data_IF_421171902540
#
_entry.id   IF_421171902540
#
_cell.length_a   1.000
_cell.length_b   1.000
_cell.length_c   1.000
_cell.angle_alpha   90.00
_cell.angle_beta   90.00
_cell.angle_gamma   90.00
#
_symmetry.space_group_name_H-M   'P 1'
#
loop_
_entity.id
_entity.type
_entity.pdbx_description
1 polymer ?
#
# COMPACT_ATOMS: atom_id res chain seq x y z
N UNK A 1 13.58 -8.05 -31.78
CA UNK A 1 12.62 -8.69 -32.96
C UNK A 1 12.49 -10.14 -33.08
N UNK A 2 13.16 -11.51 -32.75
CA UNK A 2 12.71 -12.20 -32.70
C UNK A 2 11.98 -12.77 -31.83
N UNK A 3 12.05 -12.06 -30.37
CA UNK A 3 11.01 -12.37 -29.23
C UNK A 3 9.83 -11.69 -29.51
N UNK A 4 9.41 -10.66 -29.92
CA UNK A 4 8.55 -9.97 -30.64
C UNK A 4 7.16 -10.59 -31.51
N UNK A 5 8.51 -11.43 -32.41
CA UNK A 5 7.68 -12.64 -33.46
C UNK A 5 6.87 -13.75 -32.43
N UNK A 6 8.18 -14.48 -31.42
CA UNK A 6 7.85 -16.01 -31.26
C UNK A 6 6.95 -15.62 -30.09
N UNK A 7 6.89 -14.89 -29.63
CA UNK A 7 5.73 -14.11 -28.14
C UNK A 7 4.69 -13.50 -28.53
N UNK A 8 4.54 -12.64 -29.09
CA UNK A 8 3.51 -11.73 -29.00
C UNK A 8 2.93 -11.89 -31.09
N UNK A 9 3.41 -12.36 -31.26
CA UNK A 9 3.11 -12.26 -33.18
C UNK A 9 3.33 -11.10 -33.75
N UNK A 10 4.14 -10.35 -33.16
CA UNK A 10 4.32 -8.91 -33.95
C UNK A 10 5.79 -9.07 -34.69
N UNK A 11 5.57 -8.25 -35.71
CA UNK A 11 6.81 -7.68 -36.66
C UNK A 11 7.01 -6.23 -35.83
N UNK A 12 8.23 -6.23 -34.44
CA UNK A 12 8.29 -5.42 -34.00
C UNK A 12 8.99 -3.93 -34.88
N UNK A 13 9.48 -4.51 -36.75
CA UNK A 13 9.99 -3.18 -37.72
C UNK A 13 8.63 -2.68 -38.37
N UNK A 14 7.67 -3.30 -38.31
CA UNK A 14 6.16 -3.07 -39.22
C UNK A 14 5.56 -2.51 -38.15
N UNK A 15 5.31 -3.18 -37.02
CA UNK A 15 4.20 -2.63 -36.27
C UNK A 15 4.73 -2.72 -34.56
N UNK A 16 4.11 -1.61 -34.20
CA UNK A 16 4.11 -1.57 -32.18
C UNK A 16 3.99 -3.20 -31.97
N UNK A 17 4.53 -3.13 -30.83
CA UNK A 17 4.16 -4.59 -29.52
C UNK A 17 2.97 -3.60 -28.70
N UNK A 18 1.97 -4.62 -28.66
CA UNK A 18 0.61 -4.39 -27.78
C UNK A 18 1.32 -4.26 -26.47
N UNK A 19 0.81 -3.66 -25.54
CA UNK A 19 1.48 -2.91 -23.84
C UNK A 19 -0.42 -2.54 -23.28
N UNK A 20 -0.03 -3.24 -22.25
CA UNK A 20 -0.85 -2.63 -21.45
C UNK A 20 -0.56 -2.12 -20.23
N UNK A 21 -0.99 -0.88 -19.33
CA UNK A 21 -0.69 -0.49 -18.38
C UNK A 21 -0.88 -1.60 -17.44
N UNK A 22 0.47 -1.64 -16.54
CA UNK A 22 0.37 -2.46 -15.03
C UNK A 22 0.76 -1.74 -14.22
N UNK A 23 0.27 -2.08 -12.94
CA UNK A 23 0.85 -1.67 -11.21
C UNK A 23 2.33 -2.13 -11.23
N UNK A 24 3.30 -1.24 -11.12
CA UNK A 24 4.48 -0.99 -11.06
C UNK A 24 5.20 -0.84 -9.84
N UNK A 25 4.52 0.48 -8.85
CA UNK A 25 5.78 0.81 -7.76
C UNK A 25 4.24 0.89 -7.51
N UNK A 26 4.10 0.90 -5.84
CA UNK A 26 2.84 1.14 -4.87
C UNK A 26 3.44 2.68 -4.03
N UNK A 27 2.77 4.29 -4.54
CA UNK A 27 3.35 5.08 -3.61
C UNK A 27 2.03 5.00 -2.76
N UNK A 28 3.21 5.54 -1.19
CA UNK A 28 2.64 5.39 -0.12
C UNK A 28 2.76 4.36 0.59
N UNK A 29 1.88 3.61 1.33
CA UNK A 29 2.93 2.45 2.19
C UNK A 29 2.57 2.80 3.77
N UNK A 30 3.26 1.95 4.77
CA UNK A 30 3.70 2.35 6.30
C UNK A 30 4.32 3.98 6.40
N UNK A 31 3.84 4.71 7.01
CA UNK A 31 3.76 6.32 6.88
C UNK A 31 4.94 6.42 8.05
N UNK A 32 6.44 6.81 7.70
CA UNK A 32 7.57 7.43 8.19
C UNK A 32 8.23 9.01 8.18
N UNK A 33 8.35 8.98 9.09
CA UNK A 33 9.56 9.83 9.25
C UNK A 33 10.36 9.83 8.51
N UNK A 34 11.31 10.79 8.12
CA UNK A 34 12.66 11.26 7.08
C UNK A 34 13.74 10.20 8.02
N UNK A 35 13.92 10.11 9.71
CA UNK A 35 14.53 9.19 9.74
C UNK A 35 14.58 7.59 9.76
N UNK A 36 13.28 7.61 9.15
CA UNK A 36 12.95 5.87 8.35
C UNK A 36 11.90 5.33 10.36
N UNK A 37 11.37 5.98 11.50
CA UNK A 37 10.84 5.20 12.55
C UNK A 37 9.44 5.60 12.01
N UNK A 38 8.75 4.75 12.09
CA UNK A 38 7.47 4.63 11.67
C UNK A 38 6.15 5.61 12.37
N UNK A 39 5.41 6.20 11.86
CA UNK A 39 4.94 7.03 12.46
C UNK A 39 3.28 6.77 12.34
N UNK A 40 2.92 6.74 13.78
CA UNK A 40 1.47 6.32 13.99
C UNK A 40 0.62 7.38 15.15
N UNK A 41 -0.12 8.27 14.49
CA UNK A 41 -0.95 9.62 15.27
C UNK A 41 -1.21 8.92 16.44
N UNK A 42 -0.65 9.84 17.19
CA UNK A 42 -1.84 9.26 18.78
C UNK A 42 -1.66 10.84 19.27
N UNK A 43 -2.62 11.21 20.40
CA UNK A 43 -2.48 11.83 21.61
C UNK A 43 -2.72 13.28 20.80
N UNK A 44 -3.29 13.36 19.77
CA UNK A 44 -3.01 14.68 18.69
C UNK A 44 -1.82 15.10 18.53
N UNK A 45 -1.01 14.44 18.37
CA UNK A 45 0.50 13.97 17.55
C UNK A 45 0.53 13.30 16.37
N UNK A 46 0.41 14.01 15.10
CA UNK A 46 0.24 13.35 14.03
C UNK A 46 1.85 12.75 13.48
N UNK A 47 2.75 13.07 14.25
CA UNK A 47 3.93 12.33 14.21
C UNK A 47 4.67 11.81 15.13
N UNK A 48 3.54 11.28 15.73
CA UNK A 48 4.39 10.42 16.58
C UNK A 48 4.81 8.84 16.52
N UNK A 49 6.01 8.94 16.76
CA UNK A 49 6.61 7.45 16.17
C UNK A 49 6.27 6.04 17.16
N UNK A 50 6.40 5.14 16.27
CA UNK A 50 6.03 4.07 17.46
C UNK A 50 7.59 3.52 17.63
N UNK A 51 8.35 3.47 19.08
CA UNK A 51 9.30 3.11 19.41
C UNK A 51 10.23 1.28 19.07
N UNK A 52 10.94 1.45 18.46
CA UNK A 52 11.65 0.38 17.33
C UNK A 52 11.43 -0.69 16.48
N UNK A 53 10.62 0.42 15.87
CA UNK A 53 9.63 0.08 14.82
C UNK A 53 10.55 1.00 13.25
N UNK A 54 10.83 0.14 12.51
CA UNK A 54 11.53 1.42 10.90
C UNK A 54 11.40 0.69 10.11
N UNK A 55 10.82 1.47 8.94
CA UNK A 55 10.52 1.18 7.51
C UNK A 55 11.38 2.10 6.85
N UNK A 56 11.31 1.55 5.15
CA UNK A 56 12.37 2.44 4.45
C UNK A 56 12.05 1.79 3.02
N UNK A 57 12.24 2.28 1.53
CA UNK A 57 12.06 1.73 0.66
C UNK A 57 10.57 1.78 0.26
N UNK A 58 10.01 0.81 -0.69
CA UNK A 58 9.00 0.76 -1.29
C UNK A 58 7.81 0.51 -0.26
N UNK A 59 8.21 0.07 0.61
CA UNK A 59 6.92 -0.04 1.60
C UNK A 59 6.87 0.59 2.60
N UNK A 60 7.80 1.96 2.43
CA UNK A 60 7.18 2.92 3.26
C UNK A 60 6.99 4.25 2.42
N UNK A 61 6.55 5.09 3.35
CA UNK A 61 6.09 6.71 2.94
C UNK A 61 6.78 7.68 3.57
N UNK A 62 7.58 7.76 3.18
CA UNK A 62 8.80 9.33 4.21
C UNK A 62 8.48 10.27 3.21
N UNK A 63 7.31 10.27 2.35
CA UNK A 63 6.48 12.21 1.62
C UNK A 63 7.24 11.95 0.43
N UNK A 64 7.86 11.42 0.27
CA UNK A 64 8.99 12.11 -1.16
C UNK A 64 8.19 11.41 -2.68
N UNK A 65 7.60 10.83 -2.51
CA UNK A 65 6.94 10.57 -4.05
C UNK A 65 5.55 11.23 -4.28
N UNK A 66 5.24 11.74 -3.20
CA UNK A 66 3.67 12.13 -3.72
C UNK A 66 2.97 10.89 -3.82
N UNK A 67 1.82 11.67 -5.06
CA UNK A 67 1.21 10.47 -5.74
C UNK A 67 1.65 9.77 -6.52
N UNK A 68 2.46 9.95 -7.10
CA UNK A 68 3.56 10.08 -8.27
C UNK A 68 4.64 9.75 -8.20
N UNK A 69 5.13 8.55 -8.11
CA UNK A 69 7.14 8.51 -7.99
C UNK A 69 7.66 8.89 -9.21
N UNK A 70 8.35 9.75 -9.46
CA UNK A 70 9.42 10.35 -11.00
C UNK A 70 10.31 8.79 -10.99
N UNK A 71 10.54 8.44 -12.27
CA UNK A 71 11.42 7.74 -12.90
C UNK A 71 12.54 7.88 -11.84
N UNK A 72 13.41 6.42 -11.37
CA UNK A 72 14.65 5.98 -10.77
C UNK A 72 14.67 6.56 -9.43
N UNK A 73 13.46 7.07 -8.64
CA UNK A 73 13.74 7.78 -7.59
C UNK A 73 13.44 6.41 -6.10
N UNK A 74 12.93 5.34 -7.05
CA UNK A 74 12.74 4.57 -5.86
C UNK A 74 14.10 3.32 -5.51
N UNK A 75 15.22 3.53 -6.56
CA UNK A 75 16.30 3.31 -5.90
C UNK A 75 17.22 4.41 -4.83
N UNK A 76 16.79 5.66 -5.28
CA UNK A 76 17.42 6.51 -4.43
C UNK A 76 16.84 6.45 -2.87
N UNK A 77 15.31 6.13 -2.64
CA UNK A 77 14.10 6.08 -1.47
C UNK A 77 15.09 4.93 -0.82
N UNK A 78 15.31 3.76 -1.59
CA UNK A 78 15.21 2.30 -0.86
C UNK A 78 17.01 2.63 -0.20
N UNK A 79 17.89 3.31 -1.02
CA UNK A 79 19.11 3.37 -0.27
C UNK A 79 19.36 4.29 0.79
N UNK A 80 18.58 5.77 0.77
CA UNK A 80 18.58 6.74 1.63
C UNK A 80 17.88 6.79 2.56
N UNK A 81 16.54 6.14 2.40
CA UNK A 81 15.56 6.02 4.13
C UNK A 81 16.21 4.43 4.60
N UNK A 82 16.31 3.71 3.63
CA UNK A 82 17.32 2.33 4.37
C UNK A 82 18.35 2.44 5.73
N UNK A 83 19.03 3.19 5.17
CA UNK A 83 20.25 4.11 5.56
C UNK A 83 19.86 4.56 6.83
N UNK A 84 19.60 6.19 6.66
CA UNK A 84 18.40 6.63 7.64
C UNK A 84 17.65 5.38 9.00
N UNK A 85 16.62 4.90 8.49
CA UNK A 85 16.46 3.66 9.21
C UNK A 85 17.46 2.71 9.94
N UNK A 86 18.44 2.38 9.38
CA UNK A 86 19.50 2.04 9.83
C UNK A 86 20.44 2.54 11.08
N UNK A 87 20.92 4.04 10.92
CA UNK A 87 21.16 5.12 11.50
C UNK A 87 20.47 5.27 12.80
N UNK A 88 19.36 5.29 12.78
CA UNK A 88 18.14 5.84 13.64
C UNK A 88 17.81 4.24 14.43
N UNK A 89 18.22 3.16 14.22
CA UNK A 89 18.04 2.24 15.09
C UNK A 89 19.29 1.83 15.99
N UNK A 90 20.55 2.27 15.03
CA UNK A 90 22.02 2.57 16.11
C UNK A 90 21.85 3.68 17.05
N UNK A 91 21.33 4.69 16.70
CA UNK A 91 20.76 5.85 17.51
C UNK A 91 20.63 5.48 18.86
N UNK A 92 19.14 4.70 19.18
CA UNK A 92 17.74 4.07 19.82
C UNK A 92 18.50 2.97 20.45
N UNK A 93 19.44 2.26 20.13
CA UNK A 93 20.03 1.38 20.83
C UNK A 93 21.55 1.93 21.61
N UNK A 94 21.98 2.69 21.33
CA UNK A 94 23.21 3.70 21.91
C UNK A 94 22.45 4.29 22.99
N UNK A 95 21.13 4.93 22.69
CA UNK A 95 20.26 5.51 24.23
C UNK A 95 20.12 4.76 25.11
N UNK A 96 20.51 3.52 25.00
CA UNK A 96 20.38 2.62 26.14
C UNK A 96 18.85 1.89 26.56
N UNK A 97 17.95 2.42 25.80
CA UNK A 97 16.45 1.64 26.09
C UNK A 97 16.55 0.22 26.33
N UNK A 98 16.11 0.26 27.56
CA UNK A 98 16.32 -1.42 28.05
C UNK A 98 15.23 -2.03 26.93
N UNK A 99 15.26 -3.14 26.89
CA UNK A 99 14.32 -4.25 26.05
C UNK A 99 12.70 -4.36 26.57
N UNK A 100 11.44 -4.58 26.37
CA UNK A 100 10.43 -4.74 27.35
C UNK A 100 10.46 -6.27 27.37
N UNK A 101 10.32 -6.44 28.73
CA UNK A 101 10.15 -8.04 28.89
C UNK A 101 8.96 -8.67 27.79
N UNK A 102 9.42 -9.50 27.56
CA UNK A 102 8.17 -10.37 26.51
C UNK A 102 7.19 -10.85 27.25
N UNK A 103 6.28 -10.51 26.60
CA UNK A 103 4.90 -11.37 27.60
C UNK A 103 4.70 -12.98 27.37
N UNK A 104 4.39 -13.47 28.62
CA UNK A 104 4.67 -15.45 28.77
C UNK A 104 3.59 -16.13 27.17
N UNK A 105 2.80 -14.81 26.94
CA UNK A 105 1.78 -15.42 25.95
C UNK A 105 1.83 -14.73 24.58
N UNK A 106 3.30 -13.92 24.57
CA UNK A 106 3.80 -13.57 22.69
C UNK A 106 3.39 -14.20 21.69
N UNK A 107 3.29 -15.20 22.13
CA UNK A 107 3.46 -16.13 20.63
C UNK A 107 1.78 -16.92 20.39
N UNK A 108 1.15 -16.98 21.46
CA UNK A 108 -0.18 -17.61 21.78
C UNK A 108 -0.86 -17.45 20.16
N UNK A 109 -1.19 -16.18 20.03
CA UNK A 109 -1.77 -15.24 19.24
C UNK A 109 -1.72 -15.92 17.95
N UNK A 110 -0.56 -15.55 17.49
CA UNK A 110 0.39 -16.38 16.06
C UNK A 110 0.31 -17.74 16.07
N UNK A 111 0.15 -18.70 16.70
CA UNK A 111 0.50 -19.59 17.18
C UNK A 111 -0.97 -20.41 16.82
N UNK A 112 -2.30 -19.58 17.45
CA UNK A 112 -3.76 -19.90 17.18
C UNK A 112 -4.04 -19.62 15.96
N UNK A 113 -3.45 -18.33 15.34
CA UNK A 113 -4.14 -18.43 13.45
C UNK A 113 -3.34 -19.38 13.28
N UNK A 114 -2.47 -19.60 12.78
CA UNK A 114 -1.79 -20.75 12.05
C UNK A 114 -2.25 -21.93 12.62
N UNK A 115 -2.53 -22.92 13.99
CA UNK A 115 -3.16 -23.61 14.01
C UNK A 115 -4.64 -23.39 13.31
N UNK A 116 -5.65 -22.43 13.88
CA UNK A 116 -6.33 -22.69 12.69
C UNK A 116 -6.73 -22.60 11.44
N UNK A 117 -5.89 -22.02 11.04
CA UNK A 117 -5.62 -22.22 9.30
C UNK A 117 -4.87 -23.94 9.02
N UNK A 118 -4.48 -24.75 10.02
CA UNK A 118 -4.31 -25.55 9.93
C UNK A 118 -5.12 -26.93 9.66
N UNK A 119 -6.10 -26.60 11.08
CA UNK A 119 -6.85 -27.48 11.19
C UNK A 119 -8.39 -27.31 10.80
N UNK A 120 -8.78 -26.29 10.07
CA UNK A 120 -9.87 -25.80 9.71
C UNK A 120 -10.60 -26.62 8.13
N UNK A 121 -11.68 -27.15 8.38
CA UNK A 121 -12.35 -27.58 7.20
C UNK A 121 -13.21 -27.19 6.79
N UNK A 122 -13.79 -27.37 4.97
CA UNK A 122 -15.03 -26.99 4.85
C UNK A 122 -14.60 -25.57 4.50
N UNK A 123 -13.45 -24.67 4.63
CA UNK A 123 -13.09 -23.43 4.61
C UNK A 123 -13.14 -22.43 3.09
N UNK A 124 -12.96 -21.63 3.13
CA UNK A 124 -12.20 -20.81 1.64
C UNK A 124 -11.78 -21.17 1.35
N UNK A 125 -11.44 -21.38 -0.39
CA UNK A 125 -10.62 -21.80 -1.18
C UNK A 125 -9.36 -20.54 -1.55
N UNK A 126 -8.04 -20.90 -1.13
CA UNK A 126 -7.22 -20.17 -1.57
C UNK A 126 -6.92 -19.03 -2.82
N UNK A 127 -7.32 -20.17 -3.85
CA UNK A 127 -6.95 -19.63 -5.03
C UNK A 127 -7.87 -18.76 -5.62
N UNK A 128 -9.01 -19.24 -5.36
CA UNK A 128 -10.75 -18.25 -5.94
C UNK A 128 -10.92 -16.90 -5.29
N UNK A 129 -10.46 -17.42 -3.20
CA UNK A 129 -10.25 -15.98 -2.74
C UNK A 129 -9.29 -15.13 -3.26
N UNK A 130 -8.51 -15.39 -3.93
CA UNK A 130 -7.22 -14.35 -4.13
C UNK A 130 -6.95 -14.00 -5.74
N UNK A 131 -8.24 -14.85 -6.32
CA UNK A 131 -8.73 -14.81 -7.74
C UNK A 131 -10.06 -13.67 -7.84
N UNK A 132 -10.62 -13.40 -6.80
CA UNK A 132 -11.89 -12.76 -6.15
C UNK A 132 -11.43 -11.37 -5.44
N UNK A 133 -10.24 -11.09 -5.03
CA UNK A 133 -9.36 -9.93 -4.46
C UNK A 133 -8.74 -9.26 -5.77
N UNK A 134 -8.27 -9.81 -6.20
CA UNK A 134 -7.62 -9.60 -7.61
C UNK A 134 -9.02 -9.02 -8.80
N UNK A 135 -9.52 -9.38 -9.06
CA UNK A 135 -10.80 -9.15 -9.83
C UNK A 135 -11.64 -8.13 -9.16
N UNK A 136 -11.50 -7.62 -7.76
CA UNK A 136 -12.24 -6.78 -7.20
C UNK A 136 -10.93 -5.18 -7.33
N UNK A 137 -10.10 -5.65 -6.96
CA UNK A 137 -9.13 -4.45 -7.18
C UNK A 137 -9.42 -4.47 -9.07
N UNK A 138 -8.94 -5.13 -9.56
CA UNK A 138 -8.81 -4.94 -11.25
C UNK A 138 -10.44 -3.99 -11.88
N UNK A 139 -11.43 -4.60 -11.29
CA UNK A 139 -12.55 -3.57 -11.50
C UNK A 139 -13.05 -2.50 -11.18
N UNK A 140 -12.50 -2.27 -10.14
CA UNK A 140 -13.25 -1.21 -9.16
C UNK A 140 -12.52 -0.37 -8.86
N UNK A 141 -11.19 -0.50 -8.33
CA UNK A 141 -10.08 0.41 -8.34
C UNK A 141 -8.62 0.54 -9.12
N UNK A 142 -9.16 0.22 -10.93
CA UNK A 142 -8.11 0.19 -11.81
C UNK A 142 -7.77 1.54 -12.33
N UNK A 143 -7.24 1.75 -13.09
CA UNK A 143 -6.88 3.25 -14.08
C UNK A 143 -7.63 4.13 -13.78
N UNK A 144 -8.86 3.59 -14.05
CA UNK A 144 -10.08 5.03 -14.32
C UNK A 144 -11.35 4.64 -13.20
N UNK A 145 -11.31 5.67 -12.33
CA UNK A 145 -12.37 5.35 -10.50
C UNK A 145 -13.56 6.42 -10.79
N UNK A 146 -14.32 5.66 -10.48
CA UNK A 146 -15.58 6.56 -10.24
C UNK A 146 -16.15 6.21 -9.17
N UNK A 147 -17.52 7.07 -8.65
CA UNK A 147 -17.04 6.63 -6.77
C UNK A 147 -18.34 5.73 -6.72
N UNK A 148 -19.51 4.97 -7.47
CA UNK A 148 -19.98 4.19 -7.48
C UNK A 148 -19.29 3.30 -7.80
N UNK A 149 -18.27 3.10 -8.39
CA UNK A 149 -17.42 1.51 -8.69
C UNK A 149 -16.42 1.21 -7.18
N UNK A 150 -16.09 2.53 -6.59
CA UNK A 150 -15.37 2.24 -5.50
C UNK A 150 -16.16 1.89 -4.47
N UNK A 151 -17.48 2.58 -4.36
CA UNK A 151 -18.06 1.89 -3.20
C UNK A 151 -18.39 0.66 -3.39
N UNK A 152 -18.90 0.00 -4.34
CA UNK A 152 -18.90 -1.33 -4.64
C UNK A 152 -17.85 -1.93 -4.37
N UNK A 153 -16.83 -1.60 -5.24
CA UNK A 153 -15.39 -2.47 -4.46
C UNK A 153 -15.32 -2.31 -2.95
N UNK A 154 -15.39 -1.28 -1.97
CA UNK A 154 -15.25 -1.16 -0.89
C UNK A 154 -16.24 -2.23 0.09
N UNK A 155 -17.67 -2.89 -1.01
CA UNK A 155 -18.28 -3.67 -0.09
C UNK A 155 -17.53 -5.33 -0.29
N UNK A 156 -17.71 -5.05 -1.71
CA UNK A 156 -16.86 -6.19 -2.06
C UNK A 156 -15.12 -6.74 -1.63
N UNK A 157 -14.56 -5.94 -1.05
CA UNK A 157 -13.24 -6.58 -0.84
C UNK A 157 -13.57 -7.03 0.65
N UNK A 158 -15.12 -6.12 1.36
CA UNK A 158 -14.87 -6.45 2.86
C UNK A 158 -15.33 -8.16 2.27
N UNK A 159 -16.13 -8.58 1.45
CA UNK A 159 -16.65 -9.62 1.69
C UNK A 159 -15.30 -10.51 1.46
N UNK A 160 -14.49 -10.84 0.36
CA UNK A 160 -13.41 -11.28 0.23
C UNK A 160 -12.90 -11.48 1.24
N UNK A 161 -12.53 -9.99 2.20
CA UNK A 161 -11.71 -10.51 3.56
C UNK A 161 -12.61 -11.43 4.83
N UNK A 162 -13.59 -11.40 4.26
CA UNK A 162 -14.85 -12.48 5.27
C UNK A 162 -14.26 -13.47 4.89
N UNK A 163 -14.24 -14.17 3.57
CA UNK A 163 -13.71 -14.99 3.10
C UNK A 163 -12.65 -15.50 3.36
N UNK A 164 -11.37 -14.42 3.45
CA UNK A 164 -10.02 -14.91 4.15
C UNK A 164 -9.74 -15.64 5.52
N UNK A 165 -10.52 -15.08 6.00
CA UNK A 165 -10.83 -15.56 7.62
C UNK A 165 -11.33 -16.81 7.55
N UNK A 166 -11.38 -17.34 6.78
CA UNK A 166 -12.33 -18.63 6.75
C UNK A 166 -11.64 -19.76 5.60
N UNK A 167 -10.09 -19.47 5.39
CA UNK A 167 -9.77 -20.20 4.21
C UNK A 167 -9.50 -21.48 4.74
N UNK A 168 -8.74 -22.41 4.37
CA UNK A 168 -8.74 -23.82 4.24
C UNK A 168 -7.71 -24.37 3.23
N UNK A 169 -6.40 -24.86 4.18
CA UNK A 169 -5.97 -25.48 3.13
C UNK A 169 -5.72 -26.78 2.90
N UNK A 170 -5.27 -27.41 1.80
CA UNK A 170 -5.64 -29.28 1.68
C UNK A 170 -4.55 -29.62 2.57
N UNK A 171 -2.79 -29.09 1.88
CA UNK A 171 -1.78 -29.94 2.43
C UNK A 171 -1.44 -29.70 4.03
N UNK A 172 -1.42 -30.89 4.62
CA UNK A 172 -0.79 -30.19 6.53
C UNK A 172 0.65 -30.90 6.60
N UNK A 173 1.33 -30.35 5.57
CA UNK A 173 2.42 -31.09 5.52
C UNK A 173 3.40 -30.20 6.41
N UNK A 174 4.43 -30.36 7.38
CA UNK A 174 4.74 -29.20 8.23
C UNK A 174 5.98 -28.90 8.37
N UNK A 175 6.64 -29.77 6.48
CA UNK A 175 7.77 -28.98 6.05
C UNK A 175 7.73 -28.57 4.58
N UNK A 176 7.80 -27.69 4.09
CA UNK A 176 7.64 -27.24 2.52
C UNK A 176 6.44 -26.88 1.93
N UNK A 177 5.56 -26.37 3.40
CA UNK A 177 4.35 -26.45 2.83
C UNK A 177 3.69 -24.75 2.09
N UNK A 178 3.87 -24.69 1.13
CA UNK A 178 3.31 -23.24 -0.11
C UNK A 178 2.55 -22.92 0.41
N UNK A 179 1.51 -24.48 0.43
CA UNK A 179 -0.09 -23.66 0.29
C UNK A 179 -0.15 -22.94 1.60
N UNK A 180 0.65 -23.33 3.08
CA UNK A 180 -0.15 -22.43 4.41
C UNK A 180 0.76 -21.33 4.02
N UNK A 181 2.12 -20.82 3.43
CA UNK A 181 2.65 -20.00 3.21
C UNK A 181 1.95 -18.55 1.82
N UNK A 182 1.56 -19.79 1.05
CA UNK A 182 0.44 -18.59 -0.16
C UNK A 182 -0.96 -17.86 0.65
N UNK A 183 -1.20 -18.93 1.91
CA UNK A 183 -2.70 -18.26 2.64
C UNK A 183 -2.41 -17.87 3.90
N UNK A 184 -1.15 -17.73 3.98
CA UNK A 184 -0.65 -16.22 5.14
C UNK A 184 -0.22 -14.55 4.18
N UNK A 185 0.43 -15.06 3.14
CA UNK A 185 0.49 -14.29 1.90
C UNK A 185 -0.82 -13.15 1.65
N UNK A 186 -1.97 -14.36 1.32
CA UNK A 186 -3.40 -13.72 0.85
C UNK A 186 -3.88 -12.89 2.26
N UNK A 187 -3.63 -13.23 3.13
CA UNK A 187 -4.07 -12.39 4.59
C UNK A 187 -3.82 -11.11 4.23
N UNK A 188 -2.14 -11.13 4.35
CA UNK A 188 -1.71 -9.72 4.06
C UNK A 188 -2.13 -9.10 2.96
N UNK A 189 -2.03 -9.56 1.52
CA UNK A 189 -2.72 -8.98 0.56
C UNK A 189 -4.19 -8.31 0.86
N UNK A 190 -4.64 -8.91 1.41
CA UNK A 190 -5.87 -8.44 1.32
C UNK A 190 -6.02 -6.99 2.55
N UNK A 191 -5.37 -7.08 3.67
CA UNK A 191 -5.02 -5.76 4.02
C UNK A 191 -4.36 -4.76 3.49
N UNK A 192 -3.30 -4.83 2.28
CA UNK A 192 -3.35 -3.61 1.47
C UNK A 192 -4.01 -3.34 0.43
N UNK A 193 -5.30 -4.59 -0.18
CA UNK A 193 -5.99 -4.39 -0.93
C UNK A 193 -7.35 -3.42 -0.37
N UNK A 194 -7.79 -4.03 0.68
CA UNK A 194 -8.35 -3.18 1.75
C UNK A 194 -7.96 -1.60 2.08
N UNK A 195 -6.74 -1.15 2.08
CA UNK A 195 -6.37 0.07 2.41
C UNK A 195 -6.03 0.80 1.27
N UNK A 196 -6.00 -0.01 0.43
CA UNK A 196 -6.11 0.63 -1.33
C UNK A 196 -7.48 1.32 -1.68
N UNK A 197 -8.22 0.06 -1.20
CA UNK A 197 -9.66 0.39 -2.09
C UNK A 197 -10.35 1.53 -1.30
N UNK A 198 -10.12 1.77 0.21
CA UNK A 198 -10.94 2.72 0.83
C UNK A 198 -10.08 3.75 0.85
N UNK A 199 -8.52 3.90 0.97
CA UNK A 199 -8.28 5.06 1.03
C UNK A 199 -8.97 6.01 -1.03
N UNK A 200 -8.74 5.14 -1.74
CA UNK A 200 -9.20 5.51 -2.99
C UNK A 200 -10.65 6.08 -3.28
N UNK A 201 -11.60 5.87 -2.62
CA UNK A 201 -12.87 5.94 -2.23
C UNK A 201 -13.38 7.13 -1.20
N UNK A 202 -12.10 7.37 -0.30
CA UNK A 202 -12.20 8.31 0.87
C UNK A 202 -11.91 9.55 -0.10
N UNK A 203 -10.44 9.89 -0.89
CA UNK A 203 -10.49 11.02 -2.02
C UNK A 203 -10.81 11.61 -3.17
N UNK A 204 -11.55 12.51 -3.01
CA UNK A 204 -12.86 12.45 -3.62
C UNK A 204 -11.88 13.80 -4.84
N UNK A 205 -10.98 13.56 -4.75
CA UNK A 205 -9.73 14.53 -6.29
C UNK A 205 -9.12 13.09 -7.21
N UNK A 206 -8.53 14.27 -8.37
CA UNK A 206 -7.62 13.12 -9.21
C UNK A 206 -5.90 14.31 -8.92
N UNK A 207 -5.03 13.07 -8.54
CA UNK A 207 -3.35 13.37 -8.06
C UNK A 207 -3.11 12.19 -8.60
N UNK A 208 -1.77 12.57 -9.23
CA UNK A 208 -1.04 11.65 -9.62
C UNK A 208 -1.62 10.23 -10.26
N UNK A 209 -1.41 9.27 -9.77
CA UNK A 209 -1.51 7.70 -10.34
C UNK A 209 -3.37 7.65 -9.84
N UNK A 210 -3.53 8.28 -9.03
CA UNK A 210 -5.49 8.48 -8.14
C UNK A 210 -6.12 8.83 -9.32
N UNK A 211 -6.75 8.68 -10.41
CA UNK A 211 -7.28 9.20 -11.41
C UNK A 211 -8.68 9.06 -10.75
N UNK A 212 -9.83 9.65 -10.43
CA UNK A 212 -11.04 10.30 -10.85
C UNK A 212 -11.85 10.89 -11.73
N UNK A 213 -12.31 9.76 -12.63
CA UNK A 213 -13.11 10.54 -13.87
C UNK A 213 -14.24 11.34 -13.54
N UNK A 214 -14.83 11.08 -12.52
CA UNK A 214 -16.19 11.79 -11.79
C UNK A 214 -15.64 12.67 -11.30
N UNK A 215 -14.01 13.47 -10.99
CA UNK A 215 -13.56 14.41 -10.49
C UNK A 215 -13.81 15.55 -11.48
N UNK A 216 -14.39 16.62 -11.05
CA UNK A 216 -14.46 17.91 -11.66
C UNK A 216 -13.38 18.44 -12.10
N UNK A 217 -13.11 18.53 -13.32
CA UNK A 217 -12.31 19.32 -14.13
C UNK A 217 -12.75 20.75 -14.61
N UNK A 218 -12.31 21.68 -13.50
CA UNK A 218 -13.22 23.13 -13.53
C UNK A 218 -11.46 23.80 -13.58
N UNK A 219 -11.70 25.35 -13.98
CA UNK A 219 -10.29 26.22 -14.09
C UNK A 219 -10.20 26.49 -12.28
N UNK A 220 -10.79 26.03 -11.50
CA UNK A 220 -10.25 25.88 -10.21
C UNK A 220 -10.18 24.42 -9.71
N UNK A 221 -10.08 23.69 -10.32
CA UNK A 221 -9.86 22.40 -9.93
C UNK A 221 -9.61 21.76 -10.89
N UNK A 222 -8.58 22.12 -12.20
CA UNK A 222 -7.99 21.36 -13.13
C UNK A 222 -7.27 20.18 -12.93
N UNK A 223 -8.33 19.28 -14.35
CA UNK A 223 -8.05 17.81 -13.88
C UNK A 223 -8.69 17.45 -12.70
N UNK A 224 -9.20 17.60 -12.24
CA UNK A 224 -9.84 17.33 -10.86
C UNK A 224 -9.06 17.30 -9.55
N UNK A 225 -8.10 18.11 -9.60
CA UNK A 225 -6.95 18.00 -8.76
C UNK A 225 -7.36 19.44 -7.94
N UNK A 226 -7.26 19.15 -6.50
CA UNK A 226 -7.96 20.41 -5.43
C UNK A 226 -7.17 20.77 -4.53
N UNK A 227 -6.14 21.14 -4.44
CA UNK A 227 -4.89 21.13 -3.57
C UNK A 227 -5.39 22.38 -2.05
N UNK A 228 -6.44 22.72 -2.27
CA UNK A 228 -7.14 23.44 -0.93
C UNK A 228 -7.82 22.39 -0.26
N UNK A 229 -8.40 21.44 -0.70
CA UNK A 229 -8.98 20.60 0.41
C UNK A 229 -7.63 19.41 0.58
N UNK A 230 -7.55 19.21 -0.22
CA UNK A 230 -6.44 17.67 -0.86
C UNK A 230 -4.78 17.31 -0.22
N UNK A 231 -4.30 18.63 -0.55
CA UNK A 231 -3.17 18.69 -0.14
C UNK A 231 -2.92 18.08 1.40
N UNK A 232 -3.11 16.86 1.60
CA UNK A 232 -2.79 15.96 2.90
C UNK A 232 -2.76 14.41 2.58
N UNK A 233 -1.93 13.72 3.37
CA UNK A 233 -2.24 12.60 3.51
C UNK A 233 -2.84 11.58 3.56
N UNK A 234 -3.58 10.94 2.91
CA UNK A 234 -4.47 9.61 3.58
C UNK A 234 -4.01 8.91 4.97
N UNK A 235 -4.90 8.53 5.59
CA UNK A 235 -4.39 7.53 6.51
C UNK A 235 -5.36 6.58 7.02
N UNK A 236 -4.95 5.21 6.63
CA UNK A 236 -5.62 4.18 7.10
C UNK A 236 -5.39 3.03 8.23
N UNK A 237 -6.51 3.14 8.76
CA UNK A 237 -6.28 2.18 10.33
C UNK A 237 -7.40 1.01 10.04
N UNK A 238 -5.91 0.00 9.97
CA UNK A 238 -6.94 -1.47 9.66
C UNK A 238 -7.73 -2.17 10.96
N UNK A 239 -7.84 -1.31 12.19
CA UNK A 239 -8.50 -1.71 13.45
C UNK A 239 -9.86 -1.33 13.29
N UNK A 240 -10.55 -0.29 12.48
CA UNK A 240 -12.03 -0.52 12.08
C UNK A 240 -12.02 0.44 10.44
N UNK A 241 -11.29 0.09 9.95
CA UNK A 241 -11.06 0.65 8.41
C UNK A 241 -11.05 2.40 8.21
N UNK A 242 -11.10 3.07 9.52
CA UNK A 242 -11.12 4.77 9.18
C UNK A 242 -10.13 5.14 8.60
N UNK A 243 -10.87 6.30 7.98
CA UNK A 243 -9.47 6.91 7.53
C UNK A 243 -9.65 8.90 8.10
N UNK A 244 -8.49 8.74 8.37
CA UNK A 244 -8.02 10.37 9.02
C UNK A 244 -7.00 10.85 8.23
N UNK A 245 -6.52 11.88 7.87
CA UNK A 245 -5.98 12.74 7.51
C UNK A 245 -4.28 13.67 8.24
N UNK A 246 -3.43 13.32 7.33
CA UNK A 246 -2.17 14.15 8.22
C UNK A 246 -1.70 15.30 6.70
N UNK A 247 -1.82 16.72 7.21
CA UNK A 247 -1.10 17.43 6.51
C UNK A 247 0.27 16.95 5.91
N UNK A 248 0.80 17.58 4.83
CA UNK A 248 2.06 17.78 3.76
C UNK A 248 3.31 18.72 4.90
N UNK A 249 3.95 18.08 4.79
CA UNK A 249 5.03 18.95 5.86
C UNK A 249 5.88 19.53 4.04
N UNK A 250 5.64 21.08 4.39
CA UNK A 250 6.10 21.85 2.86
C UNK A 250 7.11 22.75 3.16
N UNK A 251 7.98 22.15 4.54
CA UNK A 251 9.13 22.81 5.10
C UNK A 251 10.19 21.88 4.86
N UNK A 252 11.25 22.12 4.01
CA UNK A 252 12.44 21.49 3.46
C UNK A 252 13.52 22.27 4.33
N UNK A 253 14.50 21.60 5.22
CA UNK A 253 15.76 22.00 5.88
C UNK A 253 16.80 22.77 5.10
N UNK A 254 16.66 22.70 4.24
CA UNK A 254 18.02 22.88 3.02
C UNK A 254 17.91 23.41 2.16
N UNK A 255 16.22 23.07 1.59
CA UNK A 255 16.48 23.63 -0.19
C UNK A 255 15.27 24.21 0.18
N UNK A 256 14.85 25.32 -1.11
CA UNK A 256 13.75 25.95 -1.22
C UNK A 256 12.46 25.10 -1.54
N UNK A 257 11.63 25.80 -1.11
CA UNK A 257 10.00 24.97 -1.19
C UNK A 257 9.79 25.79 -2.72
N UNK A 258 9.31 24.30 -3.73
CA UNK A 258 8.88 24.65 -4.89
C UNK A 258 7.22 24.56 -4.80
N UNK A 259 7.04 25.54 -5.82
CA UNK A 259 5.34 25.81 -5.45
C UNK A 259 4.56 24.56 -5.98
N UNK A 260 2.96 24.43 -5.79
CA UNK A 260 2.59 23.68 -6.05
C UNK A 260 1.91 23.95 -7.76
N UNK A 261 2.33 23.40 -8.07
CA UNK A 261 2.37 23.20 -10.14
C UNK A 261 1.29 22.26 -10.12
N UNK A 262 -0.20 22.48 -11.31
CA UNK A 262 -0.41 21.23 -12.08
C UNK A 262 0.40 21.25 -12.75
N UNK A 263 0.42 19.39 -13.16
CA UNK A 263 1.23 18.57 -14.57
C UNK A 263 0.57 19.32 -15.55
N UNK A 264 2.10 19.56 -16.49
CA UNK A 264 1.35 19.84 -17.94
C UNK A 264 2.55 18.59 -18.73
N UNK A 265 1.61 18.18 -19.66
CA UNK A 265 2.64 16.90 -20.50
C UNK A 265 3.15 17.72 -21.75
#
# INVERSE_FOLDING_TARGET
HEIGIQFAGVDCLKEPLPVVPTCHYQMGGIPTHYSGRVVMPQNGDVNAVVPGFYAGGECACASVHGANRLGTNSLLDLLVFGKSAGDSAVEDLKAGRAHRDLPKDVADKTLARISALDNRKGGANVNETRLAMQRTMQDHAGVFRFSDMLKEGVEKILEVEKAARQLEIKDKSMAWNTARTEALELENLIEVAKATMISAEARKESRGAHVRDDAPDTPEFPNGRNDAEWHKHTMFSPVDNSITYKPVNMQPLTVETVALKTRSY
#
